data_IF_625870263945
#
_entry.id   IF_625870263945
#
_cell.length_a   1.000
_cell.length_b   1.000
_cell.length_c   1.000
_cell.angle_alpha   90.00
_cell.angle_beta   90.00
_cell.angle_gamma   90.00
#
_symmetry.space_group_name_H-M   'P 1'
#
loop_
_entity.id
_entity.type
_entity.pdbx_description
1 polymer ?
#
# COMPACT_ATOMS: atom_id res chain seq x y z
N UNK A 1 29.22 -1.85 11.03
CA UNK A 1 30.24 -2.82 9.99
C UNK A 1 29.15 -3.33 8.77
N UNK A 2 30.18 -3.47 7.73
CA UNK A 2 29.37 -4.31 6.48
C UNK A 2 29.84 -5.11 6.28
N UNK A 3 28.75 -6.57 5.81
CA UNK A 3 29.22 -7.92 5.90
C UNK A 3 29.23 -8.23 4.16
N UNK A 4 30.71 -8.71 3.40
CA UNK A 4 30.77 -8.65 2.17
C UNK A 4 29.60 -9.62 1.81
N UNK A 5 29.10 -9.49 0.68
CA UNK A 5 27.81 -10.58 0.29
C UNK A 5 28.64 -11.78 -0.64
N UNK A 6 29.73 -11.24 -0.80
CA UNK A 6 30.74 -12.86 -1.73
C UNK A 6 31.35 -13.40 -0.86
N UNK A 7 31.94 -13.06 0.55
CA UNK A 7 32.92 -13.78 1.02
C UNK A 7 32.35 -13.85 2.64
N UNK A 8 31.33 -13.26 2.99
CA UNK A 8 30.48 -13.21 4.15
C UNK A 8 31.25 -12.20 5.45
N UNK A 9 32.54 -12.19 4.96
CA UNK A 9 33.22 -11.32 6.49
C UNK A 9 33.01 -10.10 6.90
N UNK A 10 32.85 -9.67 8.06
CA UNK A 10 32.53 -8.16 7.86
C UNK A 10 33.72 -7.55 8.12
N UNK A 11 33.13 -6.31 7.16
CA UNK A 11 34.47 -5.46 7.52
C UNK A 11 34.17 -4.24 8.35
N UNK A 12 34.81 -3.08 8.54
CA UNK A 12 34.87 -2.00 8.46
C UNK A 12 33.72 -0.61 7.89
N UNK A 13 33.01 0.04 7.86
CA UNK A 13 32.47 0.63 6.83
C UNK A 13 33.41 1.78 5.84
N UNK A 14 34.41 2.09 6.26
CA UNK A 14 35.61 3.09 6.12
C UNK A 14 35.95 2.40 4.72
N UNK A 15 36.03 0.66 4.15
CA UNK A 15 36.61 -0.52 3.48
C UNK A 15 35.68 -0.16 2.42
N UNK A 16 36.75 0.28 0.66
CA UNK A 16 35.69 0.54 -0.32
C UNK A 16 35.99 -1.32 -0.97
N UNK A 17 36.63 -1.47 -0.68
CA UNK A 17 37.09 -2.78 -1.47
C UNK A 17 37.25 -4.27 -0.37
N UNK A 18 36.47 -5.06 -0.17
CA UNK A 18 36.61 -6.21 0.27
C UNK A 18 38.02 -6.95 0.20
N UNK A 19 38.79 -7.74 0.67
CA UNK A 19 39.58 -9.03 0.80
C UNK A 19 39.67 -9.25 0.07
N UNK A 20 38.13 -9.78 -0.82
CA UNK A 20 38.40 -11.06 -1.77
C UNK A 20 38.12 -10.21 -3.28
N UNK A 21 38.69 -8.93 -3.64
CA UNK A 21 38.63 -8.13 -4.75
C UNK A 21 37.17 -7.74 -4.63
N UNK A 22 36.30 -7.39 -4.00
CA UNK A 22 34.64 -7.28 -4.38
C UNK A 22 34.33 -5.83 -3.67
N UNK A 23 34.12 -5.00 -4.92
CA UNK A 23 34.29 -3.52 -4.24
C UNK A 23 32.18 -3.66 -3.61
N UNK A 24 32.57 -3.15 -2.73
CA UNK A 24 32.10 -2.91 -1.65
C UNK A 24 31.34 -0.94 -1.54
N UNK A 25 31.33 -0.59 -2.47
CA UNK A 25 31.20 0.73 -2.46
C UNK A 25 30.49 0.46 -3.86
N UNK A 26 30.54 0.03 -4.72
CA UNK A 26 29.46 -0.30 -5.74
C UNK A 26 27.95 -1.18 -5.32
N UNK A 27 28.51 -1.91 -4.41
CA UNK A 27 27.29 -2.52 -3.36
C UNK A 27 26.78 -1.83 -2.67
N UNK A 28 27.04 -0.38 -1.78
CA UNK A 28 26.44 -0.14 -1.29
C UNK A 28 25.60 1.38 -2.12
N UNK A 29 26.44 2.05 -3.19
CA UNK A 29 25.48 2.78 -4.16
C UNK A 29 24.29 1.90 -4.42
N UNK A 30 24.25 1.00 -4.76
CA UNK A 30 23.13 -0.82 -5.35
C UNK A 30 21.96 -0.54 -4.18
N UNK A 31 22.79 -0.71 -3.07
CA UNK A 31 21.55 -0.54 -2.01
C UNK A 31 20.77 0.41 -1.63
N UNK A 32 21.91 1.78 -2.29
CA UNK A 32 21.02 3.16 -1.79
C UNK A 32 20.11 3.77 -3.24
N UNK A 33 20.21 3.10 -4.39
CA UNK A 33 19.46 3.45 -5.53
C UNK A 33 18.21 2.81 -4.61
N UNK A 34 18.32 0.67 -4.36
CA UNK A 34 17.19 -0.05 -3.74
C UNK A 34 16.31 1.16 -3.18
N UNK A 35 16.74 1.28 -1.94
CA UNK A 35 16.11 2.00 -1.08
C UNK A 35 15.54 3.34 -0.86
N UNK A 36 16.07 4.21 -1.90
CA UNK A 36 15.43 5.17 -2.80
C UNK A 36 14.14 4.73 -4.21
N UNK A 37 14.76 4.12 -4.65
CA UNK A 37 13.18 3.30 -5.15
C UNK A 37 12.51 2.90 -4.41
N UNK A 38 12.64 2.15 -3.29
CA UNK A 38 11.37 1.57 -2.38
C UNK A 38 10.62 2.70 -1.78
N UNK A 39 11.55 3.73 -1.22
CA UNK A 39 11.06 4.96 -0.40
C UNK A 39 9.82 5.70 -1.36
N UNK A 40 9.80 6.01 -3.12
CA UNK A 40 9.10 6.02 -3.68
C UNK A 40 7.83 5.18 -4.14
N UNK A 41 8.21 4.15 -3.88
CA UNK A 41 6.76 3.10 -4.03
C UNK A 41 6.24 2.86 -2.94
N UNK A 42 7.01 3.22 -1.58
CA UNK A 42 5.76 3.41 -0.57
C UNK A 42 4.95 4.34 -0.33
N UNK A 43 5.00 5.84 -0.93
CA UNK A 43 4.53 6.66 -0.52
C UNK A 43 3.01 6.38 -0.92
N UNK A 44 2.65 5.91 -2.52
CA UNK A 44 1.28 5.65 -2.58
C UNK A 44 0.29 5.11 -1.40
N UNK A 45 1.00 4.12 -0.88
CA UNK A 45 0.17 3.18 0.41
C UNK A 45 -0.10 3.46 1.18
N UNK A 46 0.51 4.74 1.85
CA UNK A 46 0.54 5.58 3.02
C UNK A 46 -0.65 6.63 3.21
N UNK A 47 -1.38 6.64 1.58
CA UNK A 47 -2.73 7.66 1.47
C UNK A 47 -3.73 6.37 1.52
N UNK A 48 -3.85 5.55 0.95
CA UNK A 48 -4.57 4.43 1.12
C UNK A 48 -5.94 4.64 1.62
N UNK A 49 -5.57 4.43 3.44
CA UNK A 49 -6.32 4.05 4.37
C UNK A 49 -7.35 5.41 4.09
N UNK A 50 -6.37 6.81 4.13
CA UNK A 50 -7.62 8.11 4.25
C UNK A 50 -8.33 8.15 3.49
N UNK A 51 -7.79 7.76 2.27
CA UNK A 51 -8.94 7.85 0.92
C UNK A 51 -10.08 6.80 0.27
N UNK A 52 -9.76 5.65 1.51
CA UNK A 52 -10.82 4.80 1.96
C UNK A 52 -11.95 5.30 2.88
N UNK A 53 -11.19 5.86 3.80
CA UNK A 53 -12.40 6.89 4.94
C UNK A 53 -13.26 7.93 3.93
N UNK A 54 -12.25 8.44 3.45
CA UNK A 54 -12.73 9.73 2.32
C UNK A 54 -14.24 8.84 1.51
N UNK A 55 -13.95 7.80 0.82
CA UNK A 55 -14.35 7.19 -0.37
C UNK A 55 -15.89 6.56 0.80
N UNK A 56 -16.15 6.14 1.89
CA UNK A 56 -16.91 5.90 2.64
C UNK A 56 -18.02 6.80 3.17
N UNK A 57 -17.15 7.80 3.28
CA UNK A 57 -18.11 9.27 3.96
C UNK A 57 -18.49 9.95 2.81
N UNK A 58 -18.16 9.82 1.60
CA UNK A 58 -18.43 10.05 -0.06
C UNK A 58 -19.92 9.56 -0.39
N UNK A 59 -19.60 8.38 -0.09
CA UNK A 59 -20.99 6.82 -0.36
C UNK A 59 -22.44 7.30 0.54
N UNK A 60 -21.59 7.79 1.88
CA UNK A 60 -22.60 7.99 2.45
C UNK A 60 -23.63 9.53 2.62
N UNK A 61 -22.60 10.45 1.98
CA UNK A 61 -23.39 11.13 2.26
C UNK A 61 -24.04 11.60 0.87
N UNK A 62 -23.73 10.64 -0.58
CA UNK A 62 -24.35 10.55 -1.76
C UNK A 62 -25.99 9.77 -1.32
N UNK A 63 -25.53 9.08 -0.28
CA UNK A 63 -26.83 8.71 -0.36
C UNK A 63 -28.16 9.63 0.93
N UNK A 64 -27.80 10.56 1.69
CA UNK A 64 -28.29 11.14 2.26
C UNK A 64 -28.51 12.62 0.86
N UNK A 65 -27.79 13.01 0.64
CA UNK A 65 -28.53 13.96 -0.12
C UNK A 65 -29.08 13.50 -1.31
N UNK A 66 -29.16 12.47 -2.13
CA UNK A 66 -29.72 11.88 -3.34
C UNK A 66 -31.08 11.30 -2.64
N UNK A 67 -31.10 11.03 -1.22
CA UNK A 67 -32.86 10.21 -0.42
C UNK A 67 -33.42 12.04 -0.39
N UNK A 68 -32.96 12.86 0.10
CA UNK A 68 -32.53 14.39 0.23
C UNK A 68 -33.70 15.17 -0.99
N UNK A 69 -32.89 14.88 -2.09
CA UNK A 69 -33.18 15.34 -3.66
C UNK A 69 -34.30 14.58 -3.90
N UNK A 70 -34.64 13.45 -3.84
CA UNK A 70 -35.88 12.22 -3.98
C UNK A 70 -37.00 13.25 -3.08
N UNK A 71 -37.10 13.07 -2.05
CA UNK A 71 -38.12 13.83 -1.21
C UNK A 71 -38.71 15.50 -1.67
N UNK A 72 -37.53 15.46 -2.19
CA UNK A 72 -38.06 17.36 -2.92
C UNK A 72 -38.57 17.24 -3.75
N UNK A 73 -38.47 16.35 -4.59
CA UNK A 73 -39.12 16.05 -5.69
C UNK A 73 -40.36 15.48 -5.48
N UNK A 74 -40.54 14.85 -4.86
CA UNK A 74 -42.09 14.42 -3.90
C UNK A 74 -42.76 15.53 -3.90
N UNK A 75 -42.34 16.39 -2.85
CA UNK A 75 -42.87 17.76 -2.23
C UNK A 75 -43.26 18.64 -3.38
N UNK A 76 -42.52 18.86 -4.91
CA UNK A 76 -42.80 19.68 -5.64
C UNK A 76 -43.66 18.66 -6.72
N UNK A 77 -44.02 17.66 -6.89
CA UNK A 77 -45.18 17.38 -7.34
C UNK A 77 -44.71 16.63 -8.86
N UNK A 78 -43.37 16.49 -8.68
CA UNK A 78 -42.38 16.05 -10.10
C UNK A 78 -43.03 14.33 -10.47
N UNK A 79 -42.48 14.28 -11.94
CA UNK A 79 -42.91 13.20 -12.59
C UNK A 79 -42.28 11.68 -11.38
N UNK A 80 -43.05 10.76 -11.82
CA UNK A 80 -42.61 9.34 -11.03
C UNK A 80 -41.26 9.16 -12.13
N UNK A 81 -41.36 9.37 -12.77
CA UNK A 81 -40.01 8.69 -13.70
C UNK A 81 -38.59 9.47 -13.49
N UNK A 82 -38.40 11.09 -13.07
CA UNK A 82 -37.61 11.36 -12.71
C UNK A 82 -37.50 11.67 -11.23
N UNK A 83 -38.39 10.84 -10.02
CA UNK A 83 -37.88 10.55 -9.01
C UNK A 83 -36.91 9.45 -8.84
N UNK A 84 -37.67 8.33 -9.87
CA UNK A 84 -36.87 6.63 -9.84
C UNK A 84 -35.51 7.00 -10.25
N UNK A 85 -35.44 7.85 -11.85
CA UNK A 85 -34.19 8.13 -12.52
C UNK A 85 -32.82 8.85 -11.32
N UNK A 86 -33.59 9.81 -10.49
CA UNK A 86 -32.69 10.14 -9.50
C UNK A 86 -32.18 9.25 -8.41
N UNK A 87 -33.01 8.67 -7.65
CA UNK A 87 -33.15 7.55 -6.93
C UNK A 87 -32.04 6.16 -7.32
N UNK A 88 -32.36 5.60 -8.59
CA UNK A 88 -31.24 5.09 -9.52
C UNK A 88 -30.09 5.88 -9.34
N UNK A 89 -29.80 6.48 -10.11
CA UNK A 89 -28.39 7.36 -10.00
C UNK A 89 -27.70 7.20 -8.78
N UNK A 90 -28.46 7.63 -8.10
CA UNK A 90 -27.91 8.04 -6.59
C UNK A 90 -27.18 6.51 -6.03
N UNK A 91 -27.90 5.20 -5.71
CA UNK A 91 -28.01 4.07 -5.57
C UNK A 91 -26.86 3.45 -6.06
N UNK A 92 -26.56 3.79 -7.66
CA UNK A 92 -25.59 3.54 -8.40
C UNK A 92 -24.15 4.19 -7.58
N UNK A 93 -24.11 5.33 -7.97
CA UNK A 93 -23.14 6.10 -7.51
C UNK A 93 -22.49 5.76 -6.16
N UNK A 94 -23.67 5.61 -5.29
CA UNK A 94 -23.54 4.98 -3.76
C UNK A 94 -22.49 3.55 -4.41
N UNK A 95 -22.78 2.50 -4.20
CA UNK A 95 -22.39 1.24 -4.69
C UNK A 95 -21.10 1.57 -5.44
N UNK A 96 -20.80 2.45 -6.08
CA UNK A 96 -19.48 2.43 -6.74
C UNK A 96 -18.69 3.32 -5.93
N UNK A 97 -18.80 4.02 -4.71
CA UNK A 97 -18.16 4.64 -3.43
C UNK A 97 -17.31 3.29 -2.83
N UNK A 98 -18.65 2.91 -2.08
CA UNK A 98 -18.21 1.65 -1.67
C UNK A 98 -17.20 0.61 -2.31
N UNK A 99 -18.05 -0.15 -3.30
CA UNK A 99 -17.09 -0.91 -4.06
C UNK A 99 -15.62 -0.22 -4.45
N UNK A 100 -15.28 0.38 -4.56
CA UNK A 100 -13.76 1.01 -4.36
C UNK A 100 -13.23 1.85 -2.87
N UNK A 101 -13.96 1.51 -2.27
CA UNK A 101 -14.07 1.55 -0.49
C UNK A 101 -12.77 0.14 -0.28
N UNK A 102 -14.01 -1.02 -0.72
CA UNK A 102 -13.77 -2.22 -0.49
C UNK A 102 -12.00 -2.59 -1.28
N UNK A 103 -11.89 -1.81 -2.57
CA UNK A 103 -10.65 -2.43 -3.03
C UNK A 103 -9.27 -2.26 -2.73
N UNK A 104 -9.63 -1.27 -2.24
CA UNK A 104 -8.58 -0.54 -1.46
C UNK A 104 -8.49 -0.98 0.01
N UNK A 105 -9.32 -1.00 0.87
CA UNK A 105 -9.28 -2.16 1.88
C UNK A 105 -8.75 -3.60 1.60
N UNK A 106 -8.80 -4.60 0.86
CA UNK A 106 -8.35 -5.79 -0.04
C UNK A 106 -6.55 -4.95 -0.37
N UNK A 107 -6.33 -4.06 -1.06
CA UNK A 107 -4.90 -3.52 -1.20
C UNK A 107 -4.09 -3.19 -0.30
N UNK A 108 -4.72 -3.37 0.95
CA UNK A 108 -3.97 -2.52 1.95
C UNK A 108 -3.97 -3.77 3.06
N UNK A 109 -4.54 -4.94 2.77
CA UNK A 109 -4.61 -6.11 3.93
C UNK A 109 -3.49 -6.91 3.02
N UNK A 110 -3.48 -6.67 1.86
CA UNK A 110 -2.14 -7.47 0.62
C UNK A 110 -0.85 -6.92 1.26
N UNK A 111 -0.86 -5.64 1.08
CA UNK A 111 0.30 -4.65 1.41
C UNK A 111 1.04 -5.21 3.17
N UNK A 112 0.41 -5.57 4.15
CA UNK A 112 0.70 -5.59 5.19
C UNK A 112 0.91 -6.92 5.46
N UNK A 113 0.20 -8.43 4.58
CA UNK A 113 0.46 -9.18 4.63
C UNK A 113 2.17 -9.60 4.09
N UNK A 114 2.35 -8.86 2.92
CA UNK A 114 3.38 -9.03 1.85
C UNK A 114 4.79 -8.66 2.69
N UNK A 115 4.41 -7.62 3.94
CA UNK A 115 5.59 -7.09 4.59
C UNK A 115 5.88 -8.25 5.75
N UNK A 116 5.00 -8.91 6.35
CA UNK A 116 4.81 -9.77 7.05
C UNK A 116 5.85 -11.02 6.54
N UNK A 117 5.35 -11.17 5.24
CA UNK A 117 6.13 -12.66 4.53
C UNK A 117 7.65 -12.08 4.28
N UNK A 118 7.76 -10.44 4.10
CA UNK A 118 9.42 -10.08 3.41
C UNK A 118 9.55 -10.19 5.10
N UNK A 119 9.18 -9.64 6.50
CA UNK A 119 10.23 -9.93 7.94
C UNK A 119 10.39 -11.22 7.56
N UNK A 120 9.49 -12.20 8.05
CA UNK A 120 9.82 -13.64 8.21
C UNK A 120 11.03 -14.56 7.50
N UNK A 121 10.74 -13.70 6.18
CA UNK A 121 12.08 -14.31 5.16
C UNK A 121 13.59 -13.64 5.41
N UNK A 122 13.48 -12.48 6.23
CA UNK A 122 14.54 -11.99 6.36
C UNK A 122 15.14 -12.38 8.11
N UNK A 123 14.09 -12.94 8.39
CA UNK A 123 14.17 -13.37 9.93
C UNK A 123 15.27 -15.64 9.56
N UNK A 124 13.96 -15.59 8.48
CA UNK A 124 15.13 -17.28 8.13
C UNK A 124 16.37 -16.80 8.04
N UNK A 125 16.34 -15.92 7.26
CA UNK A 125 17.96 -15.88 5.88
C UNK A 125 18.96 -15.42 7.40
N UNK A 126 18.60 -15.26 8.28
CA UNK A 126 19.70 -14.20 9.39
C UNK A 126 19.75 -15.71 10.36
N UNK A 127 19.00 -16.78 10.70
CA UNK A 127 19.04 -17.84 11.09
C UNK A 127 19.55 -18.78 10.29
N UNK A 128 19.85 -19.21 8.95
CA UNK A 128 19.75 -20.20 8.32
C UNK A 128 22.28 -19.38 8.24
N UNK A 129 22.16 -18.32 7.97
CA UNK A 129 23.79 -17.36 8.11
C UNK A 129 24.31 -17.74 9.40
N UNK A 130 23.82 -18.29 11.03
CA UNK A 130 23.56 -18.45 11.65
C UNK A 130 24.68 -19.94 12.15
N UNK A 131 23.42 -21.02 11.16
CA UNK A 131 23.90 -22.45 11.57
C UNK A 131 25.09 -22.70 10.40
N UNK A 132 25.52 -21.84 9.20
CA UNK A 132 26.38 -22.32 8.70
C UNK A 132 28.23 -21.17 9.26
N UNK A 133 28.17 -21.12 10.22
CA UNK A 133 29.04 -20.20 10.70
C UNK A 133 29.69 -21.29 12.04
N UNK A 134 29.27 -22.85 12.63
CA UNK A 134 29.31 -23.72 13.54
C UNK A 134 29.76 -24.93 13.25
N UNK A 135 30.78 -24.70 11.48
CA UNK A 135 31.43 -26.12 11.06
C UNK A 135 32.91 -25.28 11.12
#
# INVERSE_FOLDING_TARGET
>A
MIQCPKCNRKQPQTVIICDCGYDLKKYRDEQEEIRKKQKFAARPYRWLPIFRGILRLAGGFTLITGTISTYVFISNGESYGLMLTNLTITIIACIALFAYAEVISVLLDLNVQNKDILSKLEHIKSSTNISTQSE
#
